data_IF_872873255870
#
_entry.id   IF_872873255870
#
_cell.length_a   1.000
_cell.length_b   1.000
_cell.length_c   1.000
_cell.angle_alpha   90.00
_cell.angle_beta   90.00
_cell.angle_gamma   90.00
#
_symmetry.space_group_name_H-M   'P 1'
#
loop_
_entity.id
_entity.type
_entity.pdbx_description
1 polymer ?
#
# COMPACT_ATOMS: atom_id res chain seq x y z
N UNK A 1 -8.89 19.88 -24.82
CA UNK A 1 -9.16 18.59 -23.49
C UNK A 1 -7.94 18.45 -23.01
N UNK A 2 -7.06 19.20 -22.92
CA UNK A 2 -5.68 18.79 -22.31
C UNK A 2 -5.35 18.66 -20.68
N UNK A 3 -6.07 17.69 -20.24
CA UNK A 3 -6.23 17.37 -18.83
C UNK A 3 -5.50 16.64 -18.17
N UNK A 4 -5.01 15.64 -18.84
CA UNK A 4 -3.87 14.44 -18.44
C UNK A 4 -2.44 14.81 -19.20
N UNK A 5 -1.69 15.57 -18.08
CA UNK A 5 -0.19 15.87 -18.54
C UNK A 5 0.60 14.78 -18.01
N UNK A 6 1.79 14.12 -18.54
CA UNK A 6 2.71 13.83 -17.30
C UNK A 6 2.84 14.38 -16.23
N UNK A 7 2.49 15.27 -15.96
CA UNK A 7 3.13 15.71 -14.61
C UNK A 7 1.81 15.35 -13.59
N UNK A 8 0.44 15.19 -14.14
CA UNK A 8 -0.17 14.60 -13.18
C UNK A 8 -0.39 13.22 -12.17
N UNK A 9 0.68 12.42 -13.28
CA UNK A 9 0.98 11.25 -12.60
C UNK A 9 2.03 11.00 -11.98
N UNK A 10 2.91 12.28 -12.52
CA UNK A 10 4.68 12.44 -11.61
C UNK A 10 4.30 12.75 -10.44
N UNK A 11 3.10 13.55 -9.76
CA UNK A 11 2.59 13.80 -8.19
C UNK A 11 2.32 12.86 -7.40
N UNK A 12 1.71 11.89 -7.96
CA UNK A 12 0.73 10.59 -7.48
C UNK A 12 2.05 9.92 -6.54
N UNK A 13 3.10 9.55 -8.14
CA UNK A 13 4.30 8.69 -7.92
C UNK A 13 4.92 9.19 -6.84
N UNK A 14 5.30 10.39 -6.19
CA UNK A 14 5.55 10.47 -5.02
C UNK A 14 4.74 10.59 -3.65
N UNK A 15 3.73 11.29 -3.64
CA UNK A 15 2.99 11.00 -2.58
C UNK A 15 2.55 9.25 -2.43
N UNK A 16 2.62 8.83 -3.40
CA UNK A 16 2.19 7.30 -2.81
C UNK A 16 3.72 6.50 -2.35
N UNK A 17 4.62 7.01 -2.62
CA UNK A 17 5.82 6.32 -2.54
C UNK A 17 6.27 6.98 -0.93
N UNK A 18 5.91 8.10 -0.56
CA UNK A 18 5.57 8.72 0.77
C UNK A 18 5.34 8.18 2.11
N UNK A 19 3.53 7.28 1.28
CA UNK A 19 2.73 6.77 2.46
C UNK A 19 3.13 5.41 2.57
N UNK A 20 3.54 4.85 1.36
CA UNK A 20 4.35 3.86 1.20
C UNK A 20 5.25 2.94 2.03
N UNK A 21 6.01 4.43 2.83
CA UNK A 21 7.28 4.37 3.68
C UNK A 21 6.52 4.53 4.73
N UNK A 22 5.75 5.53 5.50
CA UNK A 22 4.95 5.15 6.36
C UNK A 22 4.39 3.83 6.71
N UNK A 23 3.64 3.13 5.78
CA UNK A 23 3.35 1.59 5.59
C UNK A 23 4.22 0.94 6.42
N UNK A 24 5.28 1.55 5.31
CA UNK A 24 6.48 -0.06 5.85
C UNK A 24 7.04 0.17 7.31
N UNK A 25 6.99 1.29 7.67
CA UNK A 25 7.35 1.46 9.37
C UNK A 25 6.79 1.14 10.41
N UNK A 26 5.17 1.02 10.03
CA UNK A 26 4.00 0.43 10.52
C UNK A 26 4.20 -1.04 10.65
N UNK A 27 4.64 -1.44 9.03
CA UNK A 27 4.49 -2.88 9.51
C UNK A 27 5.28 -3.55 9.86
N UNK A 28 6.72 -3.25 10.38
CA UNK A 28 7.91 -3.48 10.73
C UNK A 28 7.68 -3.00 12.16
N UNK A 29 7.18 -1.84 12.65
CA UNK A 29 6.39 -1.43 14.44
C UNK A 29 5.44 -2.75 14.89
N UNK A 30 4.30 -3.45 13.91
CA UNK A 30 3.45 -4.21 14.07
C UNK A 30 4.13 -5.39 14.66
N UNK A 31 5.46 -5.90 13.68
CA UNK A 31 5.92 -7.21 13.66
C UNK A 31 6.89 -7.28 14.64
N UNK A 32 7.21 -6.22 15.00
CA UNK A 32 8.49 -6.46 16.38
C UNK A 32 7.06 -6.86 17.60
N UNK A 33 6.02 -6.18 17.67
CA UNK A 33 5.25 -5.82 18.76
C UNK A 33 5.00 -7.43 18.93
N UNK A 34 4.77 -8.31 17.85
CA UNK A 34 4.22 -9.64 17.83
C UNK A 34 4.75 -10.42 18.03
N UNK A 35 6.28 -10.26 17.66
CA UNK A 35 7.33 -11.06 18.28
C UNK A 35 7.61 -10.91 19.69
N UNK A 36 7.52 -9.62 20.16
CA UNK A 36 8.12 -9.80 21.45
C UNK A 36 6.57 -10.28 22.53
N UNK A 37 5.65 -10.37 22.07
CA UNK A 37 4.42 -10.51 22.31
C UNK A 37 4.10 -12.27 22.17
N UNK A 38 4.79 -13.34 21.69
CA UNK A 38 5.34 -14.45 21.34
C UNK A 38 6.17 -14.85 22.23
N UNK A 39 7.69 -14.13 22.00
CA UNK A 39 8.41 -14.60 23.83
C UNK A 39 7.67 -14.58 24.77
N UNK A 40 6.96 -13.83 25.37
CA UNK A 40 6.18 -13.36 26.44
C UNK A 40 5.17 -14.59 26.93
N UNK A 41 4.41 -15.11 25.71
CA UNK A 41 3.45 -15.88 25.76
C UNK A 41 4.30 -17.60 25.85
N UNK A 42 5.19 -17.72 25.22
CA UNK A 42 6.55 -18.84 25.95
C UNK A 42 7.11 -18.51 27.19
N UNK A 43 6.97 -17.61 27.81
CA UNK A 43 7.23 -17.90 29.05
C UNK A 43 6.16 -17.51 29.78
N UNK A 44 4.69 -17.43 29.66
CA UNK A 44 3.75 -17.29 31.01
C UNK A 44 2.40 -17.92 30.80
N UNK A 45 3.08 -18.40 29.24
CA UNK A 45 1.30 -19.35 28.73
C UNK A 45 -0.02 -18.62 28.89
N UNK A 46 -0.22 -17.49 28.73
CA UNK A 46 -1.63 -16.72 28.92
C UNK A 46 -2.00 -16.46 27.64
N UNK A 47 -3.44 -16.76 27.68
CA UNK A 47 -4.37 -17.41 26.52
C UNK A 47 -4.46 -15.75 26.06
N UNK A 48 -4.68 -14.34 26.96
CA UNK A 48 -4.52 -13.26 26.81
C UNK A 48 -3.53 -12.77 25.63
N UNK A 49 -2.52 -12.89 25.76
CA UNK A 49 -1.79 -12.80 24.43
C UNK A 49 -1.58 -13.25 23.21
N UNK A 50 -2.55 -14.60 23.28
CA UNK A 50 -2.70 -14.98 22.12
C UNK A 50 -3.57 -14.09 20.88
N UNK A 51 -4.66 -13.79 22.25
CA UNK A 51 -5.74 -12.91 21.50
C UNK A 51 -5.30 -11.94 20.90
N UNK A 52 -4.13 -10.99 22.06
CA UNK A 52 -3.38 -9.66 21.21
C UNK A 52 -2.61 -10.04 20.21
N UNK A 53 -1.56 -10.77 20.22
CA UNK A 53 -1.34 -11.25 18.44
C UNK A 53 -2.33 -11.63 17.79
N UNK A 54 -3.33 -12.23 17.72
CA UNK A 54 -4.49 -12.55 16.44
C UNK A 54 -4.63 -11.21 15.90
N UNK A 55 -5.23 -10.19 17.17
CA UNK A 55 -5.57 -8.74 16.47
C UNK A 55 -4.74 -7.90 15.76
N UNK A 56 -3.33 -8.42 16.06
CA UNK A 56 -2.16 -7.48 15.79
C UNK A 56 -1.76 -7.89 14.34
N UNK A 57 -1.71 -9.20 14.28
CA UNK A 57 -1.71 -10.15 12.88
C UNK A 57 -2.95 -9.37 12.13
N UNK A 58 -3.89 -9.39 12.03
CA UNK A 58 -5.30 -8.79 11.28
C UNK A 58 -4.51 -7.19 10.99
N UNK A 59 -4.11 -6.27 11.77
CA UNK A 59 -3.74 -5.10 11.38
C UNK A 59 -3.12 -4.97 10.79
N UNK A 60 -1.81 -6.38 11.04
CA UNK A 60 -0.56 -6.18 9.80
C UNK A 60 -0.66 -6.18 8.39
N UNK A 61 -1.90 -7.68 8.50
CA UNK A 61 -2.26 -7.80 7.28
C UNK A 61 -2.71 -6.88 6.33
N UNK A 62 -3.70 -6.31 6.91
CA UNK A 62 -4.69 -4.73 6.75
C UNK A 62 -3.64 -3.96 6.30
N UNK A 63 -2.77 -3.38 6.67
CA UNK A 63 -1.34 -2.77 6.42
C UNK A 63 -0.45 -3.05 5.51
N UNK A 64 -0.86 -4.43 5.00
CA UNK A 64 0.29 -5.22 4.34
C UNK A 64 -0.73 -5.29 2.76
N UNK A 65 -2.50 -5.25 2.96
CA UNK A 65 -3.16 -4.71 1.73
C UNK A 65 -2.97 -3.57 1.56
N UNK A 66 -2.64 -2.60 2.17
CA UNK A 66 -3.34 -1.12 1.91
C UNK A 66 -1.82 -0.91 0.82
N UNK A 67 -0.62 -1.82 1.31
CA UNK A 67 0.82 -1.75 0.16
C UNK A 67 0.63 -1.82 -0.86
N UNK A 68 0.02 -3.01 -1.20
CA UNK A 68 -0.47 -3.40 -1.95
C UNK A 68 -1.35 -3.04 -3.40
N UNK A 69 -2.18 -2.17 -2.67
CA UNK A 69 -2.84 -1.25 -3.37
C UNK A 69 -2.17 -0.45 -3.71
N UNK A 70 -1.73 0.13 -2.97
CA UNK A 70 -0.46 1.40 -3.17
C UNK A 70 0.59 1.65 -4.43
N UNK A 71 1.10 -0.09 -4.25
CA UNK A 71 1.98 -0.27 -5.36
C UNK A 71 0.87 -0.59 -6.56
N UNK A 72 0.46 -1.17 -6.68
CA UNK A 72 -0.93 -1.22 -7.92
C UNK A 72 -1.34 -0.58 -8.05
N UNK A 73 -1.88 0.56 -8.03
CA UNK A 73 -1.94 2.24 -8.26
C UNK A 73 -0.78 2.80 -9.09
N UNK A 74 0.42 2.93 -8.42
CA UNK A 74 1.23 3.11 -9.06
C UNK A 74 1.66 2.54 -10.02
N UNK A 75 1.85 0.94 -10.68
CA UNK A 75 1.88 0.39 -12.07
C UNK A 75 1.15 0.67 -12.43
N UNK A 76 -0.27 0.78 -11.98
CA UNK A 76 -1.18 1.57 -13.28
C UNK A 76 -0.82 2.54 -13.54
N UNK A 77 -0.68 3.77 -12.60
CA UNK A 77 0.04 5.22 -13.21
C UNK A 77 0.95 5.32 -13.95
N UNK A 78 2.16 4.28 -13.91
CA UNK A 78 3.44 4.24 -15.21
C UNK A 78 2.30 3.95 -16.38
N UNK A 79 1.90 2.94 -15.97
CA UNK A 79 0.74 2.30 -17.61
C UNK A 79 0.21 3.38 -18.10
N UNK A 80 -0.46 4.15 -17.11
CA UNK A 80 -0.86 5.24 -18.02
C UNK A 80 -0.22 6.00 -18.75
N UNK A 81 1.33 6.68 -17.66
CA UNK A 81 2.40 7.24 -18.64
C UNK A 81 2.53 6.90 -20.12
N UNK A 82 2.31 5.46 -19.94
CA UNK A 82 3.42 4.92 -20.97
C UNK A 82 1.89 4.49 -22.16
N UNK A 83 0.91 4.70 -22.07
CA UNK A 83 0.06 4.84 -22.62
C UNK A 83 -0.25 6.20 -23.42
N UNK A 84 -0.42 7.51 -22.59
CA UNK A 84 -0.03 8.28 -22.96
C UNK A 84 1.14 8.63 -24.63
N UNK A 85 2.02 8.31 -23.73
CA UNK A 85 3.08 8.35 -24.77
C UNK A 85 3.21 7.63 -25.91
N UNK A 86 2.01 6.53 -26.42
CA UNK A 86 2.03 6.02 -27.50
C UNK A 86 0.88 6.69 -27.90
N UNK A 87 0.36 7.36 -27.76
CA UNK A 87 -1.11 8.25 -28.30
C UNK A 87 -2.40 7.68 -27.75
N UNK A 88 -2.57 6.64 -27.10
CA UNK A 88 -3.77 5.98 -26.47
C UNK A 88 -4.64 6.34 -25.66
N UNK A 89 -4.76 7.86 -25.52
CA UNK A 89 -5.57 8.86 -24.47
C UNK A 89 -7.03 7.87 -24.57
N UNK A 90 -7.59 7.13 -24.75
CA UNK A 90 -8.95 6.86 -24.48
C UNK A 90 -8.73 5.66 -23.30
N UNK A 91 -7.71 4.78 -23.79
CA UNK A 91 -7.33 3.91 -22.47
C UNK A 91 -6.36 4.65 -21.48
N UNK A 92 -6.03 5.39 -21.69
CA UNK A 92 -4.99 5.82 -20.51
C UNK A 92 -5.99 6.74 -19.57
N UNK A 93 -7.11 7.33 -20.11
CA UNK A 93 -8.37 7.98 -19.15
C UNK A 93 -8.83 6.64 -18.60
N UNK A 94 -9.34 6.05 -18.76
CA UNK A 94 -10.00 5.38 -18.07
C UNK A 94 -8.89 3.89 -17.05
N UNK A 95 -7.75 4.00 -17.47
CA UNK A 95 -6.79 2.61 -16.55
C UNK A 95 -6.28 3.52 -15.36
N UNK A 96 -6.24 5.15 -16.02
CA UNK A 96 -5.96 6.23 -14.55
C UNK A 96 -7.49 6.56 -13.59
N UNK A 97 -8.25 6.69 -14.19
CA UNK A 97 -9.75 6.47 -13.46
C UNK A 97 -9.68 5.44 -12.12
N UNK A 98 -8.95 3.92 -12.88
CA UNK A 98 -8.91 2.99 -11.70
C UNK A 98 -7.76 2.63 -10.78
N UNK A 99 -6.85 3.18 -11.48
CA UNK A 99 -5.45 3.90 -10.32
C UNK A 99 -6.27 4.39 -8.99
N UNK A 100 -6.63 5.57 -9.43
CA UNK A 100 -7.47 6.65 -7.95
C UNK A 100 -8.50 5.50 -7.40
N UNK A 101 -8.99 4.71 -8.13
CA UNK A 101 -10.21 4.49 -6.89
C UNK A 101 -9.44 3.47 -6.04
N UNK A 102 -8.24 3.00 -6.69
CA UNK A 102 -7.07 2.07 -5.84
C UNK A 102 -6.41 2.46 -4.82
#
# INVERSE_FOLDING_TARGET
MEALTLTTPALLFSAISLIMLAYTNRFLAYAAVIRNLHDKYLKKQDESLIKQIKNLKIRLNLTRWMQIFGITSLLLCVLTMFLIYIDQHIVAIWIFGIALVL
#
